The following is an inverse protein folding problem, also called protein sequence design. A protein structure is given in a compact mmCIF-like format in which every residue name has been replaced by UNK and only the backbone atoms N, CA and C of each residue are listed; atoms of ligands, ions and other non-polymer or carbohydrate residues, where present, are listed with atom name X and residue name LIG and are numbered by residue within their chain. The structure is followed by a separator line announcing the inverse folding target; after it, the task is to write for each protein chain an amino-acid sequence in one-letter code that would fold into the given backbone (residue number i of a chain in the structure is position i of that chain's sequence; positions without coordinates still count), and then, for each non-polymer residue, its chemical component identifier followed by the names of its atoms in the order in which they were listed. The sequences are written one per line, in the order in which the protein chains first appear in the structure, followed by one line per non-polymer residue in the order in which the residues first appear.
data_IF_238792858463
#
_entry.id   IF_238792858463
#
_cell.length_a   1.000
_cell.length_b   1.000
_cell.length_c   1.000
_cell.angle_alpha   90.00
_cell.angle_beta   90.00
_cell.angle_gamma   90.00
#
_symmetry.space_group_name_H-M   'P 1'
#
loop_
_entity.id
_entity.type
_entity.pdbx_description
1 polymer ?
#
# COMPACT_ATOMS: atom_id res chain seq x y z
N UNK A 1 26.22 -10.66 6.78
CA UNK A 1 25.20 -10.54 4.99
C UNK A 1 24.23 -11.14 5.79
N UNK A 2 23.25 -10.04 5.84
CA UNK A 2 21.94 -10.62 5.77
C UNK A 2 21.35 -9.72 4.55
N UNK A 3 21.59 -10.04 3.56
CA UNK A 3 21.71 -9.37 2.42
C UNK A 3 20.59 -9.42 1.23
N UNK A 4 19.68 -10.50 2.41
CA UNK A 4 17.94 -10.68 1.38
C UNK A 4 17.24 -10.50 2.38
N UNK A 5 16.59 -9.51 1.48
CA UNK A 5 14.94 -9.40 2.64
C UNK A 5 13.90 -10.58 2.81
N UNK A 6 13.38 -10.58 4.27
CA UNK A 6 12.45 -11.75 4.35
C UNK A 6 11.19 -11.40 3.33
N UNK A 7 10.67 -11.95 3.21
CA UNK A 7 8.89 -11.43 2.84
C UNK A 7 8.03 -10.57 3.40
N UNK A 8 8.52 -10.83 4.95
CA UNK A 8 7.81 -10.18 6.20
C UNK A 8 8.60 -9.08 5.92
N UNK A 9 9.51 -8.26 5.81
CA UNK A 9 10.35 -7.00 5.43
C UNK A 9 9.82 -6.71 4.32
N UNK A 10 9.39 -7.31 3.09
CA UNK A 10 8.91 -6.81 1.80
C UNK A 10 7.82 -6.76 2.23
N UNK A 11 6.57 -6.97 2.75
CA UNK A 11 5.79 -6.90 3.01
C UNK A 11 5.26 -5.37 3.67
N UNK A 12 6.38 -5.19 4.64
CA UNK A 12 6.25 -3.94 5.31
C UNK A 12 6.58 -2.94 4.98
N UNK A 13 7.52 -2.79 3.71
CA UNK A 13 7.92 -2.36 2.93
C UNK A 13 7.57 -1.90 1.83
N UNK A 14 6.09 -2.63 1.32
CA UNK A 14 5.27 -2.38 -0.13
C UNK A 14 4.98 -1.30 -0.31
N UNK A 15 4.94 -0.37 0.67
CA UNK A 15 3.86 0.59 0.54
C UNK A 15 4.61 1.86 0.28
N UNK A 16 5.75 1.95 0.35
CA UNK A 16 6.85 3.17 -0.31
C UNK A 16 7.83 2.10 -1.42
N UNK A 17 7.68 1.04 -1.18
CA UNK A 17 8.17 0.34 -3.00
C UNK A 17 7.32 1.23 -3.82
N UNK A 18 5.94 1.01 -3.87
CA UNK A 18 4.66 1.21 -4.66
C UNK A 18 5.05 2.85 -4.91
N UNK A 19 5.00 3.65 -4.13
CA UNK A 19 5.27 5.00 -4.10
C UNK A 19 6.66 5.68 -4.43
N UNK A 20 7.89 5.00 -4.40
CA UNK A 20 8.62 5.11 -5.07
C UNK A 20 9.58 5.99 -3.78
N UNK A 21 9.34 6.13 -2.59
CA UNK A 21 10.27 6.90 -1.53
C UNK A 21 11.09 6.11 -1.06
N UNK A 22 11.47 4.67 -1.07
CA UNK A 22 12.48 4.04 -1.14
C UNK A 22 14.05 4.35 -0.85
N UNK A 23 15.09 4.50 -0.50
CA UNK A 23 16.47 4.68 -0.32
C UNK A 23 16.32 3.82 -1.54
N UNK A 24 17.32 4.10 -2.36
CA UNK A 24 18.37 3.38 -3.68
C UNK A 24 18.94 1.75 -2.99
N UNK A 25 19.48 1.70 -1.79
CA UNK A 25 19.57 0.62 -1.52
C UNK A 25 18.72 -0.73 -0.97
N UNK A 26 17.52 -0.54 -0.81
CA UNK A 26 16.90 -0.66 -0.30
C UNK A 26 16.02 -1.24 -1.39
N UNK A 27 15.32 -0.55 -3.15
CA UNK A 27 14.56 -0.64 -3.58
C UNK A 27 15.58 -1.98 -4.47
N UNK A 28 16.99 -2.08 -4.67
CA UNK A 28 17.64 -2.84 -5.29
C UNK A 28 17.42 -3.92 -4.58
N UNK A 29 17.51 -4.75 -3.42
CA UNK A 29 17.52 -5.42 -2.04
C UNK A 29 15.40 -5.79 -2.78
N UNK A 30 14.77 -5.34 -2.80
CA UNK A 30 13.20 -5.39 -3.11
C UNK A 30 13.38 -5.75 -4.31
N UNK A 31 13.90 -5.74 -5.61
CA UNK A 31 13.76 -5.88 -6.56
C UNK A 31 14.86 -7.44 -7.00
N UNK A 32 15.93 -7.51 -6.07
CA UNK A 32 16.13 -9.50 -5.92
C UNK A 32 15.41 -9.42 -5.20
N UNK A 33 14.46 -9.44 -4.03
CA UNK A 33 13.99 -10.30 -3.35
C UNK A 33 12.71 -11.25 -4.50
N UNK A 34 12.29 -10.05 -5.21
CA UNK A 34 11.05 -10.43 -6.20
C UNK A 34 11.42 -11.15 -7.57
N UNK A 35 12.14 -10.81 -7.51
CA UNK A 35 12.96 -11.92 -8.91
C UNK A 35 13.44 -13.27 -8.24
N UNK A 36 13.23 -13.94 -7.22
CA UNK A 36 13.42 -14.73 -6.58
C UNK A 36 12.37 -16.05 -5.97
N UNK A 37 11.48 -14.45 -5.51
CA UNK A 37 10.21 -14.78 -4.65
C UNK A 37 8.74 -15.05 -5.31
N UNK A 38 8.12 -16.01 -6.42
CA UNK A 38 7.07 -16.10 -6.59
C UNK A 38 5.76 -15.52 -5.70
N UNK A 39 5.69 -15.51 -4.58
CA UNK A 39 4.50 -14.98 -3.74
C UNK A 39 5.33 -14.04 -3.66
N UNK A 40 6.27 -13.18 -3.35
CA UNK A 40 6.13 -11.56 -3.01
C UNK A 40 6.04 -10.54 -4.37
N UNK A 41 5.64 -11.68 -5.63
CA UNK A 41 5.67 -11.17 -6.91
C UNK A 41 4.27 -10.93 -7.28
N UNK A 42 3.63 -12.24 -6.96
CA UNK A 42 2.11 -11.88 -6.52
C UNK A 42 1.35 -10.98 -5.65
N UNK A 43 1.94 -11.03 -4.29
CA UNK A 43 1.58 -10.09 -3.68
C UNK A 43 1.68 -7.99 -4.01
N UNK A 44 2.99 -8.19 -4.41
CA UNK A 44 2.72 -6.84 -5.24
C UNK A 44 2.00 -6.60 -6.35
N UNK A 45 2.13 -7.61 -7.46
CA UNK A 45 0.45 -7.49 -8.45
C UNK A 45 -0.66 -7.06 -7.91
N UNK A 46 -0.99 -8.14 -6.53
CA UNK A 46 -2.12 -7.60 -5.77
C UNK A 46 -2.52 -6.61 -5.12
N UNK A 47 -1.01 -5.96 -4.59
CA UNK A 47 -1.75 -4.70 -4.37
C UNK A 47 -1.69 -3.40 -5.24
N UNK A 48 -0.87 -3.56 -6.60
CA UNK A 48 -1.14 -2.65 -7.59
C UNK A 48 -2.73 -2.82 -8.02
N UNK A 49 -3.34 -3.91 -8.21
CA UNK A 49 -4.39 -4.31 -8.66
C UNK A 49 -5.68 -3.57 -7.78
N UNK A 50 -5.09 -3.95 -5.95
CA UNK A 50 -6.20 -2.74 -5.10
C UNK A 50 -5.55 -1.83 -5.23
N UNK A 51 -4.83 -0.95 -5.20
CA UNK A 51 -4.64 0.44 -5.63
C UNK A 51 -5.72 0.76 -6.79
N UNK A 52 -5.36 0.45 -7.75
CA UNK A 52 -6.24 0.55 -9.43
C UNK A 52 -7.40 1.17 -9.25
N UNK A 53 -7.73 -0.38 -8.22
CA UNK A 53 -9.46 -0.53 -8.47
C UNK A 53 -10.04 0.67 -7.15
N UNK A 54 -9.38 0.38 -5.92
CA UNK A 54 -9.94 1.80 -4.92
C UNK A 54 -9.77 2.86 -5.50
N UNK A 55 -8.59 3.36 -6.41
CA UNK A 55 -8.02 4.37 -6.69
C UNK A 55 -9.01 4.96 -7.84
N UNK A 56 -10.18 4.04 -8.20
CA UNK A 56 -11.64 4.79 -9.33
C UNK A 56 -12.72 4.80 -7.74
N UNK A 57 -12.58 4.68 -7.16
CA UNK A 57 -13.80 5.38 -6.79
C UNK A 57 -13.82 6.77 -6.67
N UNK A 58 -15.21 7.44 -6.64
CA UNK A 58 -15.30 8.98 -6.31
C UNK A 58 -16.20 9.04 -5.15
N UNK A 59 -16.74 10.55 -5.53
CA UNK A 59 -17.33 10.63 -4.37
C UNK A 59 -19.33 10.86 -4.64
N UNK A 60 -19.36 10.17 -5.63
CA UNK A 60 -20.13 9.51 -6.46
C UNK A 60 -20.59 8.48 -6.34
N UNK A 61 -19.45 7.68 -5.38
CA UNK A 61 -19.43 6.28 -5.49
C UNK A 61 -20.00 6.17 -3.68
N UNK A 62 -20.63 7.10 -2.81
CA UNK A 62 -20.65 7.52 -1.62
C UNK A 62 -22.28 7.88 -1.74
N UNK A 63 -23.04 7.13 -0.93
CA UNK A 63 -24.60 7.57 -0.69
C UNK A 63 -24.50 9.11 -0.09
N UNK A 64 -25.25 9.92 -0.27
CA UNK A 64 -24.88 11.43 0.53
C UNK A 64 -25.24 11.20 1.86
N UNK A 65 -25.41 10.33 2.52
CA UNK A 65 -25.76 10.30 3.79
C UNK A 65 -24.31 9.51 4.61
N UNK A 66 -23.21 9.13 3.86
CA UNK A 66 -22.25 8.11 4.29
C UNK A 66 -21.24 9.16 4.29
N UNK A 67 -21.15 10.49 3.52
CA UNK A 67 -20.39 11.36 3.50
C UNK A 67 -20.68 12.65 4.51
N UNK A 68 -21.77 12.44 4.92
CA UNK A 68 -22.26 13.59 6.34
C UNK A 68 -21.87 12.84 7.61
N UNK A 69 -21.89 11.39 7.76
CA UNK A 69 -21.40 10.65 9.11
C UNK A 69 -20.05 10.64 9.05
N UNK A 70 -18.91 10.68 7.62
CA UNK A 70 -17.61 10.66 7.60
C UNK A 70 -16.88 11.86 8.09
N UNK A 71 -17.71 12.78 6.96
CA UNK A 71 -17.13 14.54 7.96
C UNK A 71 -17.85 14.61 9.84
N UNK A 72 -18.48 13.85 9.98
CA UNK A 72 -19.21 13.90 11.12
C UNK A 72 -17.83 13.02 12.44
N UNK A 73 -17.66 12.09 12.11
CA UNK A 73 -16.63 11.09 12.58
C UNK A 73 -14.97 12.00 12.66
N UNK A 74 -15.20 12.58 11.52
CA UNK A 74 -13.78 13.41 11.24
C UNK A 74 -13.53 14.58 12.14
N UNK A 75 -14.45 15.14 12.79
CA UNK A 75 -14.72 16.29 13.53
C UNK A 75 -14.74 16.20 14.61
N UNK A 76 -15.45 15.11 15.41
CA UNK A 76 -14.99 14.64 16.64
C UNK A 76 -14.19 14.00 17.52
N UNK A 77 -13.68 13.19 16.06
CA UNK A 77 -12.04 12.22 16.66
C UNK A 77 -11.02 13.36 16.94
N UNK A 78 -11.46 14.89 16.60
CA UNK A 78 -9.87 15.95 17.20
C UNK A 78 -10.43 16.06 18.62
N UNK A 79 -11.47 15.85 18.72
CA UNK A 79 -12.26 16.30 20.39
C UNK A 79 -12.11 15.70 21.89
N UNK A 80 -11.20 14.09 21.24
CA UNK A 80 -11.13 12.90 22.28
C UNK A 80 -9.30 12.74 22.22
#
# INVERSE_FOLDING_TARGET
MEDNLTCKELVELVTEYLEGTLPEAIHLRMDHHLSDCDGCTHYVEQMRQTIRLTGRLKEESLMPHQRDDLLRLFRDWKKS
#
